data_IF_849424273734
#
_entry.id   IF_849424273734
#
_cell.length_a   1.000
_cell.length_b   1.000
_cell.length_c   1.000
_cell.angle_alpha   90.00
_cell.angle_beta   90.00
_cell.angle_gamma   90.00
#
_symmetry.space_group_name_H-M   'P 1'
#
loop_
_entity.id
_entity.type
_entity.pdbx_description
1 polymer ?
#
# COMPACT_ATOMS: atom_id res chain seq x y z
N UNK A 1 -15.58 -9.10 -2.23
CA UNK A 1 -14.32 -8.79 -3.27
C UNK A 1 -13.59 -10.11 -3.24
N UNK A 2 -13.32 -10.09 -4.06
CA UNK A 2 -12.19 -11.33 -4.14
C UNK A 2 -11.01 -10.90 -4.59
N UNK A 3 -10.36 -11.17 -3.16
CA UNK A 3 -9.09 -10.74 -3.42
C UNK A 3 -7.86 -11.23 -4.38
N UNK A 4 -7.80 -12.92 -4.62
CA UNK A 4 -7.07 -13.03 -5.81
C UNK A 4 -7.08 -12.77 -6.77
N UNK A 5 -8.35 -12.26 -7.62
CA UNK A 5 -8.94 -12.00 -8.51
C UNK A 5 -8.22 -10.64 -8.69
N UNK A 6 -7.80 -9.77 -8.12
CA UNK A 6 -8.24 -8.12 -7.38
C UNK A 6 -6.14 -8.65 -7.82
N UNK A 7 -5.39 -9.57 -7.23
CA UNK A 7 -4.46 -9.50 -7.11
C UNK A 7 -3.56 -9.87 -8.37
N UNK A 8 -4.50 -10.89 -9.18
CA UNK A 8 -4.07 -11.21 -10.30
C UNK A 8 -3.82 -9.77 -11.08
N UNK A 9 -4.80 -9.11 -11.34
CA UNK A 9 -4.94 -7.76 -11.87
C UNK A 9 -3.96 -6.78 -11.70
N UNK A 10 -4.06 -6.50 -10.48
CA UNK A 10 -2.32 -5.87 -9.81
C UNK A 10 -1.08 -6.56 -10.67
N UNK A 11 -0.98 -7.67 -10.80
CA UNK A 11 0.40 -8.44 -11.13
C UNK A 11 0.19 -8.47 -12.40
N UNK A 12 -0.38 -8.24 -13.06
CA UNK A 12 -0.40 -8.57 -14.65
C UNK A 12 -0.19 -7.11 -14.93
N UNK A 13 -0.51 -6.10 -14.33
CA UNK A 13 -0.28 -4.88 -14.88
C UNK A 13 0.92 -3.71 -14.06
N UNK A 14 0.97 -4.27 -13.02
CA UNK A 14 2.19 -3.26 -12.12
C UNK A 14 3.75 -2.60 -13.05
N UNK A 15 3.95 -3.70 -13.72
CA UNK A 15 4.78 -3.24 -14.77
C UNK A 15 5.09 -2.11 -15.24
N UNK A 16 4.06 -1.29 -15.57
CA UNK A 16 3.65 -0.17 -16.63
C UNK A 16 3.41 0.71 -16.11
N UNK A 17 3.10 0.45 -14.59
CA UNK A 17 3.07 1.94 -13.22
C UNK A 17 4.14 3.29 -13.55
N UNK A 18 3.64 4.29 -14.01
CA UNK A 18 4.76 5.42 -13.43
C UNK A 18 4.02 6.23 -12.49
N UNK A 19 4.51 7.51 -12.32
CA UNK A 19 4.20 8.48 -11.37
C UNK A 19 3.83 8.00 -10.06
N UNK A 20 4.10 7.23 -9.49
CA UNK A 20 3.92 6.49 -7.94
C UNK A 20 4.40 7.25 -7.25
N UNK A 21 4.12 7.53 -5.76
CA UNK A 21 4.44 8.49 -4.48
C UNK A 21 4.03 7.91 -3.67
N UNK A 22 4.76 8.05 -2.86
CA UNK A 22 4.46 8.06 -1.00
C UNK A 22 2.99 8.94 -0.33
N UNK A 23 2.19 8.50 0.23
CA UNK A 23 1.42 9.48 0.49
C UNK A 23 1.63 10.30 1.52
N UNK A 24 2.27 10.09 2.54
CA UNK A 24 2.53 10.98 3.41
C UNK A 24 3.27 12.16 2.87
N UNK A 25 4.85 11.59 2.24
CA UNK A 25 5.70 12.43 2.29
C UNK A 25 5.46 13.53 0.68
N UNK A 26 5.22 12.72 -0.65
CA UNK A 26 4.71 12.83 -1.90
C UNK A 26 6.46 12.43 -2.49
N UNK A 27 7.15 11.04 -2.01
CA UNK A 27 8.36 10.55 -2.22
C UNK A 27 8.24 9.76 -3.56
N UNK A 28 9.09 10.19 -4.89
CA UNK A 28 8.56 9.26 -6.13
C UNK A 28 9.37 8.36 -5.49
N UNK A 29 8.72 7.28 -6.67
CA UNK A 29 9.50 5.81 -6.45
C UNK A 29 8.99 5.31 -7.82
N UNK A 30 9.56 4.41 -8.41
CA UNK A 30 9.30 3.52 -9.47
C UNK A 30 9.46 1.72 -9.43
N UNK A 31 8.54 1.36 -10.41
CA UNK A 31 9.02 -0.49 -10.55
C UNK A 31 9.57 -0.56 -11.20
N UNK A 32 10.62 -1.27 -10.54
CA UNK A 32 12.24 -1.82 -11.27
C UNK A 32 11.84 -3.24 -11.76
N UNK A 33 11.39 -4.44 -10.84
CA UNK A 33 11.77 -5.68 -11.22
C UNK A 33 10.05 -6.03 -10.68
N UNK A 34 9.33 -7.30 -11.62
CA UNK A 34 8.52 -8.27 -11.52
C UNK A 34 8.41 -9.30 -11.13
N UNK A 35 8.15 -9.95 -9.70
CA UNK A 35 8.16 -11.40 -10.29
C UNK A 35 7.01 -11.98 -9.33
N UNK A 36 6.66 -13.34 -9.64
CA UNK A 36 5.24 -13.98 -9.17
C UNK A 36 5.11 -13.69 -7.53
N UNK A 37 5.98 -13.53 -6.81
CA UNK A 37 5.89 -13.56 -5.91
C UNK A 37 6.12 -12.12 -5.20
N UNK A 38 6.97 -11.06 -5.42
CA UNK A 38 7.36 -10.00 -5.28
C UNK A 38 7.82 -8.85 -6.45
N UNK A 39 7.26 -7.42 -5.99
CA UNK A 39 7.91 -6.44 -6.47
C UNK A 39 9.35 -5.85 -5.66
N UNK A 40 9.70 -5.41 -6.80
CA UNK A 40 11.03 -4.70 -6.29
C UNK A 40 11.18 -3.45 -6.95
N UNK A 41 10.64 -2.16 -5.81
CA UNK A 41 11.22 -0.84 -6.16
C UNK A 41 12.00 0.02 -5.93
N UNK A 42 12.77 0.88 -6.75
CA UNK A 42 13.35 2.08 -6.64
C UNK A 42 12.96 3.56 -5.93
N UNK A 43 13.73 3.61 -5.24
CA UNK A 43 13.01 4.92 -3.92
C UNK A 43 14.22 6.00 -4.68
N UNK A 44 13.76 7.57 -4.73
CA UNK A 44 15.01 8.66 -4.94
C UNK A 44 15.87 8.22 -3.82
N UNK A 45 17.09 8.06 -4.26
CA UNK A 45 18.20 7.81 -2.95
C UNK A 45 18.38 6.93 -2.09
N UNK A 46 17.59 5.83 -2.42
CA UNK A 46 17.58 4.54 -1.48
C UNK A 46 17.64 3.74 -2.00
N UNK A 47 18.05 2.14 -1.49
CA UNK A 47 18.22 0.60 -0.93
C UNK A 47 17.03 0.47 -2.10
N UNK A 48 17.11 -0.64 -3.22
CA UNK A 48 15.79 -1.59 -3.29
C UNK A 48 15.09 -1.64 -2.28
N UNK A 49 13.68 -1.75 -2.44
CA UNK A 49 12.50 -1.78 -1.21
C UNK A 49 11.45 -3.16 -2.02
N UNK A 50 11.30 -4.72 -1.35
CA UNK A 50 10.71 -5.73 -2.02
C UNK A 50 9.54 -5.41 -1.10
N UNK A 51 8.85 -5.62 -1.97
CA UNK A 51 6.83 -5.68 -2.06
C UNK A 51 6.32 -6.92 -1.85
N UNK A 52 6.45 -7.37 -1.41
CA UNK A 52 5.91 -8.98 -1.32
C UNK A 52 4.43 -9.01 -1.55
N UNK A 53 3.87 -9.82 -2.67
CA UNK A 53 2.97 -10.02 -2.69
C UNK A 53 1.51 -10.09 -1.57
N UNK A 54 2.24 -10.91 -1.04
CA UNK A 54 1.43 -11.53 0.56
C UNK A 54 0.92 -10.08 1.13
N UNK A 55 1.78 -9.30 1.13
CA UNK A 55 1.64 -8.03 1.86
C UNK A 55 0.67 -7.27 0.93
N UNK A 56 0.27 -7.14 -0.46
CA UNK A 56 -0.65 -6.86 -0.80
C UNK A 56 -2.36 -6.92 -0.61
N UNK A 57 -1.97 -8.28 -0.94
CA UNK A 57 -3.32 -9.57 -0.28
C UNK A 57 -3.96 -9.01 1.40
N UNK A 58 -2.44 -9.25 2.31
CA UNK A 58 -3.19 -8.65 3.53
C UNK A 58 -3.98 -7.51 3.96
N UNK A 59 -3.17 -6.61 2.89
CA UNK A 59 -3.97 -4.82 3.16
C UNK A 59 -5.13 -4.85 2.80
N UNK A 60 -5.52 -5.69 1.17
CA UNK A 60 -7.04 -6.02 0.90
C UNK A 60 -7.66 -6.43 1.37
N UNK A 61 -7.08 -7.71 2.16
CA UNK A 61 -8.12 -8.46 2.92
C UNK A 61 -8.22 -7.75 3.93
N UNK A 62 -7.62 -6.95 4.90
CA UNK A 62 -8.13 -6.10 5.92
C UNK A 62 -8.84 -5.54 6.19
N UNK A 63 -8.29 -4.62 4.85
CA UNK A 63 -9.69 -3.53 4.45
C UNK A 63 -11.18 -3.93 4.49
N UNK A 64 -11.03 -5.55 3.74
CA UNK A 64 -12.51 -5.95 3.08
C UNK A 64 -13.02 -6.62 4.50
N UNK A 65 -12.28 -7.32 5.07
CA UNK A 65 -12.68 -8.21 6.42
C UNK A 65 -13.59 -6.96 7.65
N UNK A 66 -12.70 -6.03 7.33
CA UNK A 66 -13.20 -4.60 8.66
C UNK A 66 -13.95 -4.28 8.14
N UNK A 67 -14.59 -4.18 6.68
CA UNK A 67 -15.42 -3.28 6.18
C UNK A 67 -15.09 -1.42 5.83
N UNK A 68 -13.71 -1.54 5.43
CA UNK A 68 -13.34 -0.39 5.54
C UNK A 68 -13.60 0.24 3.93
N UNK A 69 -14.84 0.46 3.83
CA UNK A 69 -15.12 0.91 2.16
C UNK A 69 -15.99 2.50 2.70
N UNK A 70 -15.47 3.38 1.45
CA UNK A 70 -15.74 4.66 1.47
C UNK A 70 -15.04 5.70 2.27
N UNK A 71 -15.20 6.58 2.11
CA UNK A 71 -13.91 7.97 2.95
C UNK A 71 -14.40 7.85 4.46
N UNK A 72 -15.99 7.65 4.51
CA UNK A 72 -16.77 7.60 5.57
C UNK A 72 -15.81 6.68 6.68
N UNK A 73 -15.81 5.27 6.59
CA UNK A 73 -14.95 4.63 6.89
C UNK A 73 -13.09 4.34 7.29
N UNK A 74 -12.88 5.70 6.11
CA UNK A 74 -11.27 5.29 6.46
C UNK A 74 -10.47 5.16 7.37
N UNK A 75 -9.80 4.50 7.63
CA UNK A 75 -8.60 4.05 8.49
C UNK A 75 -7.31 4.37 8.37
N UNK A 76 -6.65 4.94 10.06
CA UNK A 76 -5.10 6.00 9.49
C UNK A 76 -3.90 4.88 8.55
N UNK A 77 -3.46 5.17 7.77
CA UNK A 77 -2.45 4.58 7.35
C UNK A 77 -1.05 4.07 8.58
N UNK A 78 -0.74 5.71 9.20
CA UNK A 78 0.20 5.41 10.45
C UNK A 78 1.29 4.62 10.48
N UNK A 79 2.00 4.80 9.26
CA UNK A 79 3.16 4.37 8.79
C UNK A 79 4.43 4.62 9.92
N UNK A 80 4.92 3.62 10.90
CA UNK A 80 6.21 4.05 11.79
C UNK A 80 7.32 3.04 11.22
N UNK A 81 8.29 3.90 11.51
CA UNK A 81 9.22 2.34 11.82
C UNK A 81 9.33 1.39 13.03
N UNK A 82 9.09 2.21 14.30
CA UNK A 82 8.93 1.29 15.05
C UNK A 82 7.40 1.26 15.60
N UNK A 83 7.30 -0.64 15.45
CA UNK A 83 6.26 -1.31 15.40
C UNK A 83 5.21 -0.88 16.51
N UNK A 84 5.47 -0.39 17.58
CA UNK A 84 4.86 0.05 18.77
C UNK A 84 3.96 1.22 18.28
N UNK A 85 4.49 2.00 17.59
CA UNK A 85 3.87 3.15 16.68
C UNK A 85 3.18 2.74 15.78
N UNK A 86 3.42 1.73 14.96
CA UNK A 86 2.55 1.59 13.59
C UNK A 86 1.03 1.24 13.72
N UNK A 87 0.20 1.69 13.04
CA UNK A 87 -1.14 1.43 12.77
C UNK A 87 -1.28 0.11 12.24
N UNK A 88 -2.54 -0.53 11.95
CA UNK A 88 -3.09 -1.98 11.22
C UNK A 88 -2.49 -2.07 10.17
N UNK A 89 -2.86 -0.96 9.22
CA UNK A 89 -2.28 -1.13 7.72
C UNK A 89 -0.58 -1.29 7.66
N UNK A 90 -0.02 -0.60 8.84
CA UNK A 90 1.73 -0.56 8.80
C UNK A 90 2.10 -2.19 9.14
N UNK A 91 0.99 -2.82 10.04
CA UNK A 91 1.00 -4.02 10.68
C UNK A 91 1.37 -4.66 9.65
N UNK A 92 -0.02 -5.25 8.93
CA UNK A 92 -0.71 -6.07 8.26
C UNK A 92 0.28 -6.07 7.06
N UNK A 93 0.99 -5.20 6.44
CA UNK A 93 1.53 -5.28 4.86
C UNK A 93 2.79 -5.45 5.68
N UNK A 94 3.14 -5.53 6.86
CA UNK A 94 4.76 -6.17 7.41
C UNK A 94 4.79 -7.69 7.35
N UNK A 95 3.61 -8.32 7.62
CA UNK A 95 3.84 -9.90 7.82
C UNK A 95 4.61 -9.68 9.03
N UNK A 96 5.64 -10.31 8.81
CA UNK A 96 6.84 -11.01 9.79
C UNK A 96 8.04 -10.21 9.31
N UNK A 97 7.75 -8.88 8.47
CA UNK A 97 9.13 -7.97 7.85
C UNK A 97 9.39 -6.80 9.25
N UNK A 98 10.47 -6.71 9.11
CA UNK A 98 10.87 -5.44 10.23
C UNK A 98 10.68 -4.52 8.60
N UNK A 99 10.47 -4.11 7.42
CA UNK A 99 10.39 -2.80 6.31
C UNK A 99 8.94 -2.53 6.35
N UNK A 100 8.61 -1.15 6.77
CA UNK A 100 7.57 -0.47 6.48
C UNK A 100 7.13 -0.46 4.68
N UNK A 101 6.66 -1.04 4.72
CA UNK A 101 5.85 -1.00 2.85
C UNK A 101 4.52 -0.53 2.90
N UNK A 102 3.69 -0.41 3.25
CA UNK A 102 2.17 0.14 3.19
C UNK A 102 2.40 1.53 2.40
N UNK A 103 3.67 2.59 2.62
CA UNK A 103 3.55 3.54 1.95
C UNK A 103 3.94 3.37 0.54
N UNK A 104 4.35 2.56 -0.20
CA UNK A 104 4.64 2.47 -1.48
C UNK A 104 3.34 1.32 -2.26
N UNK A 105 2.72 0.26 -1.09
CA UNK A 105 1.68 -0.37 -1.45
C UNK A 105 0.34 0.14 -1.58
N UNK A 106 0.36 1.31 -0.90
CA UNK A 106 -1.63 1.96 -1.31
C UNK A 106 -1.44 3.00 -2.88
N UNK A 107 -0.33 3.59 -2.69
CA UNK A 107 -0.21 4.17 -4.21
C UNK A 107 -0.62 3.34 -5.32
N UNK A 108 0.51 1.89 -5.38
CA UNK A 108 -0.20 1.14 -6.19
C UNK A 108 -1.22 0.37 -6.98
N UNK A 109 -2.05 0.52 -5.30
CA UNK A 109 -3.56 -0.34 -5.17
C UNK A 109 -4.30 1.11 -6.01
N UNK A 110 -4.29 2.46 -5.60
CA UNK A 110 -4.89 3.35 -6.18
C UNK A 110 -4.68 3.45 -7.71
N UNK A 111 -3.43 3.22 -8.08
CA UNK A 111 -3.53 3.55 -9.73
C UNK A 111 -4.20 2.08 -10.11
N UNK A 112 -4.82 1.08 -9.46
CA UNK A 112 -5.83 0.07 -9.89
C UNK A 112 -7.41 0.59 -9.13
N UNK A 113 -7.24 1.29 -8.77
CA UNK A 113 -8.83 2.07 -8.65
C UNK A 113 -9.55 0.82 -7.12
N UNK A 114 -8.34 0.16 -6.66
CA UNK A 114 -8.66 -0.64 -5.79
C UNK A 114 -9.22 -0.10 -4.37
N UNK A 115 -8.19 1.07 -3.82
CA UNK A 115 -7.79 1.78 -2.55
C UNK A 115 -8.00 3.25 -3.21
N UNK A 116 -8.73 4.27 -1.65
CA UNK A 116 -8.03 5.44 -2.38
C UNK A 116 -6.99 6.16 -1.09
N UNK A 117 -6.60 7.09 -1.00
CA UNK A 117 -5.81 7.65 -0.05
C UNK A 117 -6.49 9.10 0.19
N UNK A 118 -6.12 9.61 1.62
CA UNK A 118 -6.19 10.70 1.73
C UNK A 118 -5.03 11.42 2.30
N UNK A 119 -4.31 12.23 1.59
CA UNK A 119 -3.28 12.63 2.28
C UNK A 119 -3.26 13.19 3.69
N UNK A 120 -2.41 13.66 3.82
CA UNK A 120 -2.05 13.91 5.69
C UNK A 120 -2.30 15.89 5.53
N UNK A 121 -2.84 16.10 6.25
CA UNK A 121 -3.25 17.87 6.09
C UNK A 121 -2.86 18.34 7.71
N UNK A 122 -3.29 19.92 7.78
CA UNK A 122 -3.26 19.89 9.39
C UNK A 122 -4.21 19.83 10.77
N UNK A 123 -5.16 18.79 9.98
CA UNK A 123 -6.16 19.00 11.09
C UNK A 123 -6.79 16.90 10.61
N UNK A 124 -5.94 16.66 10.09
CA UNK A 124 -6.42 14.96 9.61
C UNK A 124 -5.46 14.44 9.47
N UNK A 125 -5.06 12.58 10.04
CA UNK A 125 -3.86 12.35 9.33
C UNK A 125 -4.09 11.05 8.01
N UNK A 126 -2.66 11.12 7.55
CA UNK A 126 -3.44 10.14 5.86
C UNK A 126 -3.48 9.25 6.66
N UNK A 127 -4.94 8.46 5.75
CA UNK A 127 -6.12 7.40 5.77
C UNK A 127 -6.56 6.79 4.29
N UNK A 128 -6.63 5.81 4.12
CA UNK A 128 -7.04 4.86 3.28
C UNK A 128 -8.21 4.16 3.45
N UNK A 129 -9.01 3.96 2.22
CA UNK A 129 -10.04 3.04 2.41
C UNK A 129 -10.13 1.80 1.05
N UNK A 130 -10.92 0.98 0.90
CA UNK A 130 -11.46 0.28 -0.07
C UNK A 130 -12.12 1.20 -1.18
N UNK A 131 -12.08 1.27 -2.41
CA UNK A 131 -13.49 1.56 -3.48
C UNK A 131 -14.37 0.95 -3.21
N UNK A 132 -15.86 1.86 -3.41
CA UNK A 132 -16.74 0.86 -3.34
C UNK A 132 -16.85 0.71 -5.06
#
# INVERSE_FOLDING_TARGET
>A
MNTAEVLNKVWSDIKNLTGLNTPDKNVPFTIHTVKNDRVVIITNGGSPIVLWRSAFEAVIQYLHENKIYGEENRVEIGSSNKEKEAKSLCVVSREHRKTRVINYILPILEKFEIVKTKKKNSKEKSSAWLKK
#
